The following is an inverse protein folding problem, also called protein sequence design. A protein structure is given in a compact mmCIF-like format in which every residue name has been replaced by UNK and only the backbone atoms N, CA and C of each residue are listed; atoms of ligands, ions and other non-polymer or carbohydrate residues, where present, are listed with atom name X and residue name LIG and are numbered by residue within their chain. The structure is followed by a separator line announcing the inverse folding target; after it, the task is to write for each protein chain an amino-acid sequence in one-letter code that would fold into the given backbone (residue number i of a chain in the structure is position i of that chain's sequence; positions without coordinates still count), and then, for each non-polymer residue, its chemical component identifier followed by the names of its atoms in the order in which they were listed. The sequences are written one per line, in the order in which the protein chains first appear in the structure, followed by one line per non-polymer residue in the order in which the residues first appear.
data_IF_470066249073
#
_entry.id   IF_470066249073
#
_cell.length_a   1.000
_cell.length_b   1.000
_cell.length_c   1.000
_cell.angle_alpha   90.00
_cell.angle_beta   90.00
_cell.angle_gamma   90.00
#
_symmetry.space_group_name_H-M   'P 1'
#
loop_
_entity.id
_entity.type
_entity.pdbx_description
1 polymer ?
#
# COMPACT_ATOMS: atom_id res chain seq x y z
N UNK A 1 -23.09 3.64 11.55
CA UNK A 1 -21.68 3.16 11.06
C UNK A 1 -21.34 1.89 11.38
N UNK A 2 -21.84 1.09 10.39
CA UNK A 2 -21.13 -0.45 10.44
C UNK A 2 -19.74 -0.65 10.92
N UNK A 3 -19.66 -1.87 11.64
CA UNK A 3 -17.78 -2.23 12.12
C UNK A 3 -16.94 -2.26 11.06
N UNK A 4 -17.11 -2.91 9.42
CA UNK A 4 -16.94 -2.70 8.66
C UNK A 4 -15.76 -1.53 8.54
N UNK A 5 -16.99 -0.65 8.20
CA UNK A 5 -16.67 0.48 7.49
C UNK A 5 -15.29 1.39 8.65
N UNK A 6 -15.93 1.50 10.09
CA UNK A 6 -14.69 1.81 11.43
C UNK A 6 -13.53 0.90 10.74
N UNK A 7 -13.09 -0.33 10.76
CA UNK A 7 -11.65 -0.80 10.82
C UNK A 7 -11.40 -0.72 9.24
N UNK A 8 -11.66 -0.32 8.27
CA UNK A 8 -11.22 0.57 7.27
C UNK A 8 -10.43 1.64 7.06
N UNK A 9 -11.89 2.52 8.17
CA UNK A 9 -11.28 3.67 8.46
C UNK A 9 -9.64 3.57 9.10
N UNK A 10 -9.96 3.26 10.41
CA UNK A 10 -8.53 2.92 11.39
C UNK A 10 -7.33 1.92 10.48
N UNK A 11 -7.64 1.48 9.65
CA UNK A 11 -6.44 1.25 8.73
C UNK A 11 -5.75 1.80 7.37
N UNK A 12 -6.86 3.36 6.85
CA UNK A 12 -5.89 3.97 6.19
C UNK A 12 -5.84 5.23 6.74
N UNK A 13 -6.16 4.98 8.34
CA UNK A 13 -5.31 6.12 9.23
C UNK A 13 -3.55 5.49 9.52
N UNK A 14 -4.08 3.93 9.81
CA UNK A 14 -2.45 3.15 10.03
C UNK A 14 -1.66 3.34 8.90
N UNK A 15 -2.01 3.14 7.56
CA UNK A 15 -1.33 3.48 6.27
C UNK A 15 -0.81 4.61 6.21
N UNK A 16 -1.50 5.74 6.69
CA UNK A 16 -1.04 7.33 5.97
C UNK A 16 -0.28 7.45 7.61
N UNK A 17 -0.14 6.90 8.67
CA UNK A 17 0.67 7.19 9.37
C UNK A 17 2.07 6.71 9.55
N UNK A 18 2.79 5.06 8.99
CA UNK A 18 3.47 4.57 8.53
C UNK A 18 3.84 4.90 7.36
N UNK A 19 3.17 5.59 6.14
CA UNK A 19 3.89 5.91 5.46
C UNK A 19 4.27 7.84 5.09
N UNK A 20 3.49 7.94 6.31
CA UNK A 20 4.47 9.87 6.60
C UNK A 20 6.00 9.50 7.43
N UNK A 21 6.55 8.22 8.00
CA UNK A 21 7.76 7.83 8.37
C UNK A 21 8.37 7.38 7.55
N UNK A 22 7.95 6.90 6.73
CA UNK A 22 9.00 6.10 5.63
C UNK A 22 9.44 7.22 4.25
N UNK A 23 8.88 8.14 4.07
CA UNK A 23 8.33 9.59 3.49
C UNK A 23 10.02 10.17 4.56
N UNK A 24 10.23 10.18 5.64
CA UNK A 24 10.86 10.98 6.70
C UNK A 24 11.85 10.27 6.35
N UNK A 25 12.19 9.05 6.08
CA UNK A 25 13.34 8.55 5.47
C UNK A 25 13.90 8.44 4.01
N UNK A 26 12.89 9.19 3.20
CA UNK A 26 13.48 9.68 1.85
C UNK A 26 12.60 8.65 0.77
N UNK A 27 11.76 7.72 1.75
CA UNK A 27 11.05 7.09 0.34
C UNK A 27 9.59 7.88 -0.15
N UNK A 28 9.51 8.21 -1.64
CA UNK A 28 8.44 8.50 -2.54
C UNK A 28 6.99 8.36 -1.45
N UNK A 29 5.85 9.44 -1.80
CA UNK A 29 5.31 9.36 -0.64
C UNK A 29 4.43 8.05 -1.03
N UNK A 30 4.23 8.01 -2.78
CA UNK A 30 3.13 6.67 -3.18
C UNK A 30 3.79 5.58 -2.74
N UNK A 31 5.10 5.59 -2.92
CA UNK A 31 5.81 3.92 -2.44
C UNK A 31 5.59 3.65 -1.54
N UNK A 32 6.05 4.87 0.19
CA UNK A 32 5.25 4.88 1.21
C UNK A 32 4.15 4.03 1.94
N UNK A 33 3.28 4.89 0.88
CA UNK A 33 1.78 4.23 1.01
C UNK A 33 1.50 3.22 0.62
N UNK A 34 1.89 2.53 -0.52
CA UNK A 34 1.80 1.48 -1.29
C UNK A 34 2.75 -0.04 -0.10
N UNK A 35 4.13 0.64 0.05
CA UNK A 35 4.06 -0.39 1.08
C UNK A 35 3.68 -0.53 2.54
N UNK A 36 2.94 0.46 3.12
CA UNK A 36 2.60 0.70 4.38
C UNK A 36 1.39 -0.36 4.38
N UNK A 37 0.72 -0.45 3.41
CA UNK A 37 -0.95 -1.30 2.87
C UNK A 37 -0.25 -2.47 2.87
N UNK A 38 1.04 -2.47 2.06
CA UNK A 38 0.96 -4.22 2.45
C UNK A 38 1.91 -4.86 3.24
N UNK A 39 2.56 -4.02 4.08
CA UNK A 39 2.81 -4.56 5.72
C UNK A 39 1.94 -4.83 6.56
N UNK A 40 0.90 -3.93 6.32
CA UNK A 40 -0.31 -4.03 7.66
C UNK A 40 -1.56 -4.81 6.80
N UNK A 41 -1.19 -5.59 5.42
CA UNK A 41 -2.41 -6.57 4.90
C UNK A 41 -2.36 -7.75 5.51
N UNK A 42 -3.62 -8.41 5.78
CA UNK A 42 -3.86 -9.50 6.17
C UNK A 42 -4.54 -10.27 5.37
N UNK A 43 -4.26 -11.02 3.99
CA UNK A 43 -2.91 -11.74 3.93
C UNK A 43 -2.12 -10.62 3.62
N UNK A 44 -0.64 -11.05 3.55
CA UNK A 44 0.33 -9.84 3.52
C UNK A 44 0.96 -9.90 2.38
N UNK A 45 0.01 -9.74 1.38
CA UNK A 45 -0.74 -9.69 -0.24
C UNK A 45 -1.84 -9.17 -0.71
N UNK A 46 -1.85 -8.45 -1.65
CA UNK A 46 -2.76 -7.88 -2.55
C UNK A 46 -2.96 -7.83 -3.64
N UNK A 47 -4.17 -7.73 -4.22
CA UNK A 47 -4.42 -7.57 -5.74
C UNK A 47 -3.77 -5.94 -6.23
N UNK A 48 -3.21 -5.73 -7.30
CA UNK A 48 -3.21 -4.44 -8.17
C UNK A 48 -4.54 -3.44 -8.02
N UNK A 49 -5.83 -4.00 -7.98
CA UNK A 49 -7.22 -3.44 -7.96
C UNK A 49 -7.78 -3.22 -6.82
N UNK A 50 -6.81 -3.80 -5.40
CA UNK A 50 -7.36 -3.82 -4.24
C UNK A 50 -6.47 -2.22 -3.91
N UNK A 51 -5.37 -2.30 -4.23
CA UNK A 51 -4.20 -1.59 -3.68
C UNK A 51 -4.48 -0.07 -4.37
N UNK A 52 -4.76 -0.27 -5.51
CA UNK A 52 -5.52 1.23 -6.01
C UNK A 52 -6.46 1.59 -5.75
N UNK A 53 -8.00 1.34 -5.22
CA UNK A 53 -9.21 1.45 -4.94
C UNK A 53 -8.66 1.82 -3.16
N UNK A 54 -7.69 1.15 -2.61
CA UNK A 54 -7.91 1.46 -1.20
C UNK A 54 -7.22 2.92 -0.83
N UNK A 55 -5.88 3.02 -1.68
CA UNK A 55 -4.91 4.14 -1.57
C UNK A 55 -5.48 5.78 -2.75
N UNK A 56 -6.91 5.26 -3.23
CA UNK A 56 -7.64 6.30 -4.28
C UNK A 56 -6.28 6.73 -5.23
N UNK A 57 -5.44 6.21 -5.74
CA UNK A 57 -4.91 6.28 -6.56
C UNK A 57 -4.68 6.09 -8.14
N UNK A 58 -4.10 6.93 -9.04
CA UNK A 58 -4.20 6.51 -10.38
C UNK A 58 -3.66 5.53 -10.69
N UNK A 59 -3.97 4.12 -12.20
CA UNK A 59 -3.42 3.10 -12.24
C UNK A 59 -1.63 3.22 -12.48
N UNK A 60 -1.33 4.79 -13.42
CA UNK A 60 -0.13 4.54 -13.57
C UNK A 60 0.72 4.95 -12.19
N UNK A 61 0.20 5.58 -11.00
CA UNK A 61 0.35 5.68 -10.15
C UNK A 61 0.86 4.35 -9.33
N UNK A 62 -0.21 3.85 -9.34
CA UNK A 62 0.42 2.37 -8.27
C UNK A 62 1.47 1.69 -8.87
N UNK A 63 1.54 1.59 -10.48
CA UNK A 63 1.97 0.93 -11.37
C UNK A 63 3.41 1.50 -11.11
N UNK A 64 3.71 2.57 -11.05
CA UNK A 64 5.24 2.99 -10.50
C UNK A 64 5.75 2.70 -9.40
N UNK A 65 4.77 2.88 -8.65
CA UNK A 65 5.30 2.48 -7.45
C UNK A 65 5.35 1.01 -6.90
N UNK A 66 4.72 0.40 -7.57
CA UNK A 66 5.22 -0.86 -7.62
C UNK A 66 6.46 -1.86 -8.18
N UNK A 67 6.45 -0.59 -9.52
CA UNK A 67 7.68 -1.34 -10.21
C UNK A 67 8.68 -0.61 -9.53
N UNK A 68 9.37 0.39 -8.99
CA UNK A 68 9.86 0.77 -7.80
C UNK A 68 10.25 0.08 -7.11
N UNK A 69 9.77 -0.65 -6.26
CA UNK A 69 9.37 -1.07 -4.90
C UNK A 69 10.20 -2.53 -5.25
N UNK A 70 9.24 -2.91 -6.45
CA UNK A 70 10.33 -4.86 -6.70
C UNK A 70 11.31 -4.76 -7.10
N UNK A 71 11.77 -3.41 -8.39
CA UNK A 71 13.42 -3.07 -8.48
C UNK A 71 14.03 -2.61 -7.20
N UNK A 72 13.54 -2.22 -6.07
CA UNK A 72 14.55 -1.90 -4.80
C UNK A 72 14.48 -3.21 -4.17
N UNK A 73 13.68 -4.15 -4.30
CA UNK A 73 13.56 -5.55 -3.42
C UNK A 73 12.89 -5.44 -2.17
N UNK A 74 12.03 -4.52 -2.51
CA UNK A 74 11.22 -4.24 -1.40
C UNK A 74 9.68 -4.82 -1.08
N UNK A 75 9.33 -5.46 -2.38
CA UNK A 75 7.75 -6.11 -2.52
C UNK A 75 8.46 -7.21 -3.55
N UNK A 76 7.50 -7.95 -3.78
CA UNK A 76 7.42 -9.04 -4.53
C UNK A 76 6.26 -9.30 -5.18
N UNK A 77 6.32 -10.06 -6.34
CA UNK A 77 4.89 -10.55 -7.35
C UNK A 77 5.08 -11.68 -7.07
N UNK A 78 3.45 -12.30 -6.80
CA UNK A 78 2.97 -13.71 -6.77
C UNK A 78 2.33 -14.28 -7.77
N UNK A 79 1.87 -15.14 -8.29
CA UNK A 79 1.11 -15.93 -8.62
C UNK A 79 0.27 -17.13 -7.88
N UNK A 80 -1.00 -17.44 -7.58
CA UNK A 80 -1.70 -18.56 -6.92
C UNK A 80 -1.78 -19.45 -7.92
N UNK A 81 -1.18 -20.70 -7.82
CA UNK A 81 -1.29 -22.04 -8.42
C UNK A 81 -2.99 -23.08 -8.71
#
# INVERSE_FOLDING_TARGET
MTETTKQNAELKQKVEQIGVQFEMIGMPPMNARVFAFLLLAEPPHQDFYSIQEFLSASKSSISNSLNKLMTEGVVDYMTFS
#
